data_IF_095714653433
#
_entry.id   IF_095714653433
#
_cell.length_a   1.000
_cell.length_b   1.000
_cell.length_c   1.000
_cell.angle_alpha   90.00
_cell.angle_beta   90.00
_cell.angle_gamma   90.00
#
_symmetry.space_group_name_H-M   'P 1'
#
loop_
_entity.id
_entity.type
_entity.pdbx_description
1 polymer ?
#
# COMPACT_ATOMS: atom_id res chain seq x y z
N UNK A 1 6.38 -15.39 5.08
CA UNK A 1 5.77 -14.36 5.69
C UNK A 1 4.73 -13.88 4.40
N UNK A 2 3.78 -13.53 5.15
CA UNK A 2 2.34 -13.16 4.43
C UNK A 2 2.42 -11.72 4.74
N UNK A 3 2.00 -10.94 3.65
CA UNK A 3 2.68 -9.23 3.53
C UNK A 3 0.72 -8.51 2.80
N UNK A 4 -0.12 -7.85 3.79
CA UNK A 4 -0.25 -6.94 2.96
C UNK A 4 0.22 -6.14 2.86
N UNK A 5 -0.11 -5.49 1.57
CA UNK A 5 0.41 -3.86 1.03
C UNK A 5 -0.70 -3.06 0.80
N UNK A 6 -0.60 -1.82 1.26
CA UNK A 6 -2.11 -1.08 0.84
C UNK A 6 -1.37 0.39 0.33
N UNK A 7 -1.40 0.71 -0.51
CA UNK A 7 -1.16 1.90 -1.21
C UNK A 7 -2.66 3.13 -1.24
N UNK A 8 -2.19 4.05 -0.27
CA UNK A 8 -3.60 4.89 0.29
C UNK A 8 -3.49 6.09 -0.32
N UNK A 9 -3.66 5.99 -1.46
CA UNK A 9 -3.79 7.85 -2.00
C UNK A 9 -3.87 7.32 -3.54
N UNK A 10 -4.21 8.16 -4.75
CA UNK A 10 -5.09 8.16 -6.13
C UNK A 10 -4.43 6.87 -6.68
N UNK A 11 -5.94 6.19 -7.32
CA UNK A 11 -5.45 5.13 -7.48
C UNK A 11 -4.94 3.90 -6.32
N UNK A 12 -5.65 4.12 -5.42
CA UNK A 12 -5.45 3.32 -3.83
C UNK A 12 -5.35 1.84 -4.61
N UNK A 13 -4.82 1.05 -3.95
CA UNK A 13 -4.89 -0.45 -4.38
C UNK A 13 -4.60 -1.34 -2.82
N UNK A 14 -4.17 -2.70 -2.95
CA UNK A 14 -4.36 -3.28 -1.82
C UNK A 14 -3.71 -4.90 -2.74
N UNK A 15 -2.93 -5.50 -2.26
CA UNK A 15 -1.66 -6.37 -2.93
C UNK A 15 -1.51 -7.57 -1.38
N UNK A 16 -1.95 -8.51 -1.91
CA UNK A 16 -1.66 -9.25 -0.88
C UNK A 16 -0.68 -10.47 -1.38
N UNK A 17 0.29 -10.71 -0.16
CA UNK A 17 1.90 -11.68 -1.01
C UNK A 17 1.40 -12.66 0.71
N UNK A 18 1.54 -14.10 -0.49
CA UNK A 18 2.19 -15.11 0.54
C UNK A 18 3.11 -15.90 0.33
N UNK A 19 4.20 -16.34 0.91
CA UNK A 19 5.12 -16.49 0.16
C UNK A 19 6.15 -16.15 -0.93
N UNK A 20 6.05 -14.95 -1.07
CA UNK A 20 6.51 -14.08 -2.03
C UNK A 20 5.90 -14.86 -3.30
N UNK A 21 4.37 -15.25 -3.59
CA UNK A 21 3.57 -15.33 -4.24
C UNK A 21 2.53 -14.08 -4.53
N UNK A 22 2.26 -13.62 -5.06
CA UNK A 22 1.41 -12.44 -5.37
C UNK A 22 0.05 -13.33 -5.56
N UNK A 23 -1.14 -13.18 -3.91
CA UNK A 23 -2.18 -13.99 -3.87
C UNK A 23 -3.66 -13.43 -4.98
N UNK A 24 -3.71 -12.24 -4.47
CA UNK A 24 -4.36 -11.27 -5.29
C UNK A 24 -3.92 -9.86 -5.47
N UNK A 25 -4.30 -8.83 -5.84
CA UNK A 25 -4.05 -7.47 -6.12
C UNK A 25 -5.38 -6.57 -6.58
N UNK A 26 -5.88 -5.84 -6.54
CA UNK A 26 -7.25 -4.92 -6.40
C UNK A 26 -7.15 -3.66 -6.48
N UNK A 27 -7.39 -2.91 -6.72
CA UNK A 27 -8.04 -1.56 -7.06
C UNK A 27 -9.38 -1.15 -6.03
N UNK A 28 -8.95 -0.35 -4.96
CA UNK A 28 -10.05 0.17 -4.22
C UNK A 28 -10.84 0.52 -4.57
N UNK A 29 -11.46 1.21 -5.58
CA UNK A 29 -12.18 1.83 -6.69
C UNK A 29 -13.18 0.53 -7.25
N UNK A 30 -12.62 -0.27 -7.21
CA UNK A 30 -13.48 -1.82 -7.66
C UNK A 30 -14.56 -1.75 -6.78
N UNK A 31 -14.65 -1.45 -5.69
CA UNK A 31 -15.40 -1.55 -3.95
C UNK A 31 -16.73 -1.12 -4.45
N UNK A 32 -16.34 0.51 -4.58
CA UNK A 32 -17.25 1.31 -4.75
C UNK A 32 -17.62 2.13 -6.11
N UNK A 33 -16.73 1.83 -6.78
CA UNK A 33 -17.16 2.64 -8.40
C UNK A 33 -16.99 4.22 -8.31
N UNK A 34 -16.27 4.52 -7.40
CA UNK A 34 -15.21 5.85 -7.25
C UNK A 34 -14.14 6.01 -7.84
N UNK A 35 -13.97 6.32 -9.03
CA UNK A 35 -12.26 6.68 -9.50
C UNK A 35 -11.54 7.26 -8.67
N UNK A 36 -10.42 6.47 -8.54
CA UNK A 36 -9.33 7.14 -7.94
C UNK A 36 -9.48 7.26 -6.35
N UNK A 37 -10.74 6.53 -6.15
CA UNK A 37 -10.75 5.73 -4.66
C UNK A 37 -10.05 5.10 -4.24
N UNK A 38 -9.37 5.80 -2.54
CA UNK A 38 -8.09 5.59 -2.18
C UNK A 38 -8.33 5.22 -0.28
N UNK A 39 -9.96 5.43 -0.13
CA UNK A 39 -10.56 4.95 1.64
C UNK A 39 -10.72 3.58 2.02
N UNK A 40 -10.70 3.65 2.75
CA UNK A 40 -10.81 2.18 3.31
C UNK A 40 -12.56 1.77 3.23
N UNK A 41 -12.90 0.27 2.30
CA UNK A 41 -14.32 -0.11 2.09
C UNK A 41 -14.75 -1.10 2.49
N UNK A 42 -16.08 -1.33 3.32
CA UNK A 42 -16.23 -2.33 4.42
C UNK A 42 -16.12 -3.45 3.68
N UNK A 43 -16.60 -3.97 2.35
CA UNK A 43 -16.43 -5.09 2.01
C UNK A 43 -15.10 -5.41 1.89
N UNK A 44 -14.23 -4.88 1.54
CA UNK A 44 -12.53 -5.05 1.34
C UNK A 44 -11.88 -5.54 2.87
N UNK A 45 -12.26 -4.47 3.89
CA UNK A 45 -12.08 -5.07 4.97
C UNK A 45 -12.20 -6.20 5.35
N UNK A 46 -13.48 -6.82 5.46
CA UNK A 46 -14.38 -7.82 5.57
C UNK A 46 -13.62 -8.37 4.71
N UNK A 47 -12.99 -8.76 3.91
CA UNK A 47 -11.91 -9.60 3.36
C UNK A 47 -10.73 -9.86 3.38
N UNK A 48 -10.01 -9.10 3.52
CA UNK A 48 -8.95 -8.62 4.79
C UNK A 48 -9.08 -9.57 6.06
N UNK A 49 -10.12 -9.19 6.74
CA UNK A 49 -9.91 -10.09 7.96
C UNK A 49 -10.05 -11.46 7.98
N UNK A 50 -10.23 -12.04 6.84
CA UNK A 50 -10.44 -13.61 6.88
C UNK A 50 -8.43 -13.89 6.04
N UNK A 51 -8.06 -13.18 6.01
CA UNK A 51 -6.40 -13.99 5.91
C UNK A 51 -5.67 -14.11 6.86
N UNK A 52 -4.44 -14.66 6.12
CA UNK A 52 -3.27 -14.47 7.58
C UNK A 52 -2.40 -13.95 7.06
N UNK A 53 -2.17 -12.81 7.92
CA UNK A 53 -1.31 -11.55 7.69
C UNK A 53 -0.48 -11.48 8.31
N UNK A 54 1.01 -11.45 8.47
CA UNK A 54 2.10 -11.48 9.56
C UNK A 54 2.13 -9.92 9.24
N UNK A 55 2.57 -9.33 8.27
CA UNK A 55 2.86 -7.74 8.68
C UNK A 55 1.86 -7.00 7.47
N UNK A 56 1.78 -6.01 7.97
CA UNK A 56 1.06 -4.53 6.69
C UNK A 56 1.67 -3.50 7.08
N UNK A 57 1.74 -3.09 5.49
CA UNK A 57 2.59 -2.00 4.89
C UNK A 57 1.73 -1.30 4.10
N UNK A 58 1.53 0.30 4.62
CA UNK A 58 0.75 1.19 4.35
C UNK A 58 1.79 1.99 3.65
N UNK A 59 1.05 2.91 2.44
CA UNK A 59 1.98 3.50 1.79
C UNK A 59 1.13 4.79 1.33
N UNK A 60 1.64 5.71 1.19
CA UNK A 60 0.80 6.86 0.42
C UNK A 60 1.36 8.22 -0.43
N UNK A 61 0.93 8.83 -1.20
CA UNK A 61 1.80 10.27 -1.47
C UNK A 61 1.01 11.24 -1.24
N UNK A 62 1.60 12.57 -0.94
CA UNK A 62 1.56 13.56 -0.66
C UNK A 62 0.94 13.43 0.95
N UNK A 63 1.02 13.20 1.92
CA UNK A 63 0.61 13.21 3.13
C UNK A 63 -1.01 12.88 3.35
N UNK A 64 -1.34 11.99 2.33
CA UNK A 64 -3.02 12.21 2.02
C UNK A 64 -3.65 11.50 3.82
N UNK A 65 -4.93 12.15 3.60
CA UNK A 65 -5.53 11.47 4.69
C UNK A 65 -6.31 10.10 4.92
N UNK A 66 -6.41 9.51 3.68
CA UNK A 66 -6.89 8.27 3.42
C UNK A 66 -6.15 7.16 4.08
N UNK A 67 -4.33 7.69 4.46
CA UNK A 67 -3.98 6.39 4.55
C UNK A 67 -3.73 6.74 6.10
N UNK A 68 -4.11 7.43 6.82
CA UNK A 68 -4.92 7.51 8.53
C UNK A 68 -6.05 6.78 8.61
N UNK A 69 -6.99 6.66 8.19
CA UNK A 69 -8.15 6.08 7.95
C UNK A 69 -7.94 4.60 8.14
N UNK A 70 -7.06 4.71 6.94
CA UNK A 70 -6.30 2.76 6.78
C UNK A 70 -6.17 2.19 7.95
N UNK A 71 -5.07 2.93 8.80
CA UNK A 71 -4.45 2.59 10.22
C UNK A 71 -5.42 3.08 11.02
N UNK A 72 -6.19 3.43 11.05
CA UNK A 72 -7.42 3.37 12.30
C UNK A 72 -8.14 2.00 12.07
N UNK A 73 -8.71 1.85 10.95
CA UNK A 73 -9.24 0.50 10.53
C UNK A 73 -8.94 -0.14 10.99
N UNK A 74 -7.02 -0.57 10.70
CA UNK A 74 -6.81 -2.23 11.30
C UNK A 74 -6.73 -1.94 12.72
N UNK A 75 -6.29 -0.60 13.36
CA UNK A 75 -6.42 -0.91 14.78
C UNK A 75 -7.60 -0.97 15.26
N UNK A 76 -8.83 -0.59 15.03
CA UNK A 76 -10.29 -1.01 15.03
C UNK A 76 -10.60 -2.33 14.88
N UNK A 77 -10.06 -3.30 14.14
CA UNK A 77 -10.48 -4.39 13.92
C UNK A 77 -9.13 -5.36 15.06
N UNK A 78 -10.44 -6.11 15.52
CA UNK A 78 -10.24 -7.56 16.30
C UNK A 78 -9.06 -7.68 15.84
N UNK A 79 -9.08 -8.71 14.61
CA UNK A 79 -7.85 -9.53 13.96
C UNK A 79 -6.65 -8.86 13.44
N UNK A 80 -6.74 -7.92 13.06
CA UNK A 80 -5.54 -6.51 12.09
C UNK A 80 -5.12 -5.81 13.51
N UNK A 81 -5.39 -5.66 14.79
CA UNK A 81 -5.14 -4.87 15.54
C UNK A 81 -3.36 -4.73 16.00
N UNK A 82 -3.84 -6.27 16.05
CA UNK A 82 -1.93 -6.85 16.62
C UNK A 82 -1.07 -7.29 15.84
N UNK A 83 -1.30 -6.89 14.44
CA UNK A 83 -0.02 -6.85 13.24
C UNK A 83 0.81 -5.98 13.32
N UNK A 84 1.56 -6.62 12.86
CA UNK A 84 2.91 -5.25 12.98
C UNK A 84 2.24 -4.50 11.68
N UNK A 85 2.14 -2.59 12.06
CA UNK A 85 2.08 -2.39 10.54
C UNK A 85 3.51 -1.25 10.17
N UNK A 86 3.61 -1.09 9.09
CA UNK A 86 4.45 -0.06 9.09
C UNK A 86 3.58 1.02 8.20
N UNK A 87 3.58 2.14 8.29
CA UNK A 87 3.88 3.34 7.51
C UNK A 87 4.57 3.86 6.49
N UNK A 88 4.66 4.14 5.51
CA UNK A 88 6.11 4.68 4.30
C UNK A 88 5.19 5.58 4.04
N UNK A 89 5.70 7.09 4.50
CA UNK A 89 5.27 8.61 3.82
C UNK A 89 5.94 8.61 2.80
N UNK A 90 5.57 10.03 2.08
CA UNK A 90 5.11 10.40 0.77
C UNK A 90 7.30 10.56 0.63
N UNK A 91 8.19 10.58 1.34
CA UNK A 91 9.54 10.67 1.10
C UNK A 91 9.85 9.45 0.53
N UNK A 92 9.06 8.17 0.67
CA UNK A 92 9.87 7.35 0.20
C UNK A 92 9.49 6.80 -1.49
N UNK A 93 8.30 7.67 -1.69
CA UNK A 93 7.84 7.75 -3.06
C UNK A 93 8.89 7.13 -4.56
N UNK A 94 9.71 8.29 -4.46
CA UNK A 94 10.89 8.20 -5.63
C UNK A 94 11.56 6.72 -5.46
N UNK A 95 11.96 6.31 -4.23
CA UNK A 95 12.45 5.42 -3.57
C UNK A 95 11.92 3.92 -4.08
N UNK A 96 10.16 4.04 -4.37
CA UNK A 96 9.51 3.05 -4.37
C UNK A 96 9.46 2.77 -5.61
N UNK A 97 9.32 3.80 -6.50
CA UNK A 97 9.74 3.66 -7.82
C UNK A 97 11.11 2.94 -8.31
N UNK A 98 12.02 3.46 -8.07
CA UNK A 98 13.16 2.36 -7.95
C UNK A 98 13.28 0.94 -7.74
N UNK A 99 12.31 0.75 -6.52
CA UNK A 99 12.14 -0.36 -6.84
C UNK A 99 11.48 -1.13 -7.39
N UNK A 100 10.57 -0.38 -8.29
CA UNK A 100 10.02 -0.98 -9.17
C UNK A 100 10.63 -1.76 -10.54
N UNK A 101 11.86 -0.74 -10.69
CA UNK A 101 12.75 -1.29 -11.25
C UNK A 101 13.57 -2.43 -10.95
N UNK A 102 14.00 -2.81 -9.98
CA UNK A 102 14.49 -3.79 -9.46
C UNK A 102 13.80 -5.06 -10.09
N UNK A 103 12.18 -5.24 -9.74
CA UNK A 103 11.43 -6.23 -10.41
C UNK A 103 12.06 -6.88 -11.47
N UNK A 104 11.94 -5.80 -12.35
CA UNK A 104 12.33 -6.11 -14.04
C UNK A 104 13.92 -7.06 -13.93
N UNK A 105 14.77 -6.23 -13.08
CA UNK A 105 15.59 -6.76 -13.16
C UNK A 105 16.79 -6.41 -12.07
N UNK A 106 16.94 -7.77 -11.45
CA UNK A 106 18.12 -7.40 -10.30
C UNK A 106 19.45 -7.00 -10.17
N UNK A 107 19.68 -7.59 -11.86
CA UNK A 107 20.82 -7.21 -11.81
C UNK A 107 21.24 -5.22 -12.47
N UNK A 108 20.47 -4.67 -12.29
CA UNK A 108 20.78 -2.99 -12.17
C UNK A 108 21.36 -2.24 -11.10
N UNK A 109 22.32 -1.71 -11.65
CA UNK A 109 23.01 -1.07 -10.80
C UNK A 109 22.71 0.66 -10.60
N UNK A 110 22.10 1.26 -11.73
CA UNK A 110 22.50 2.45 -12.03
C UNK A 110 20.56 2.69 -11.97
N UNK A 111 19.75 3.18 -11.19
CA UNK A 111 18.53 3.94 -11.71
C UNK A 111 18.30 5.07 -11.43
N UNK A 112 17.70 5.54 -12.50
CA UNK A 112 17.32 6.80 -12.77
C UNK A 112 15.74 7.12 -12.80
N UNK A 113 15.01 8.22 -11.47
CA UNK A 113 13.81 8.17 -11.06
C UNK A 113 13.05 9.11 -11.74
N UNK A 114 12.67 9.49 -12.53
CA UNK A 114 11.48 10.68 -13.43
C UNK A 114 10.07 10.96 -13.18
N UNK A 115 10.02 11.69 -12.11
CA UNK A 115 8.19 11.53 -11.86
C UNK A 115 8.06 13.00 -12.41
N UNK A 116 6.85 13.19 -12.83
CA UNK A 116 5.87 14.84 -13.05
C UNK A 116 5.94 15.88 -11.94
N UNK A 117 6.08 15.89 -10.97
CA UNK A 117 6.45 16.17 -9.66
C UNK A 117 6.59 15.38 -8.40
N UNK A 118 8.18 15.75 -8.21
CA UNK A 118 8.67 15.43 -6.82
C UNK A 118 7.91 15.55 -5.82
N UNK A 119 8.24 14.65 -4.43
CA UNK A 119 7.96 14.94 -3.12
C UNK A 119 7.84 16.35 -2.83
N UNK A 120 6.89 16.73 -1.83
CA UNK A 120 6.66 18.28 -2.05
C UNK A 120 7.34 18.15 -0.67
N UNK A 121 7.22 17.25 0.43
CA UNK A 121 8.08 17.99 1.57
C UNK A 121 8.68 17.07 1.71
N UNK A 122 10.33 17.07 1.38
CA UNK A 122 11.49 15.83 1.31
C UNK A 122 12.20 16.43 2.35
N UNK A 123 12.53 15.74 3.53
CA UNK A 123 13.36 15.88 4.77
C UNK A 123 14.53 14.77 4.86
#
# INVERSE_FOLDING_TARGET
>A
MNILSIYASHDGCVTYIKNNTIIFHTQIDRYNRFKYFSFPVKSLIQEIEKLEIDKILISDFLGNSSAAFWIECMRESKKLRNIELTYYANKFHHLFHAYCALTWNKNIKNILVCDGRGAVFED
#
